data_IF_918401858919
#
_entry.id   IF_918401858919
#
_cell.length_a   1.000
_cell.length_b   1.000
_cell.length_c   1.000
_cell.angle_alpha   90.00
_cell.angle_beta   90.00
_cell.angle_gamma   90.00
#
_symmetry.space_group_name_H-M   'P 1'
#
loop_
_entity.id
_entity.type
_entity.pdbx_description
1 polymer ?
#
# COMPACT_ATOMS: atom_id res chain seq x y z
N UNK A 1 -16.40 -3.02 17.56
CA UNK A 1 -15.71 -2.49 18.07
C UNK A 1 -16.40 -1.66 19.43
N UNK A 2 -16.03 -1.94 21.48
CA UNK A 2 -16.53 -1.16 22.16
C UNK A 2 -15.44 -0.36 22.71
N UNK A 3 -16.02 0.45 23.52
CA UNK A 3 -15.37 2.12 23.33
C UNK A 3 -14.26 2.52 24.22
N UNK A 4 -13.58 0.97 25.24
CA UNK A 4 -13.00 1.24 26.29
C UNK A 4 -11.89 1.49 26.59
N UNK A 5 -11.19 2.15 25.38
CA UNK A 5 -9.55 2.28 25.31
C UNK A 5 -9.34 3.19 24.50
N UNK A 6 -9.72 4.30 24.50
CA UNK A 6 -9.37 6.06 23.39
C UNK A 6 -9.63 6.64 24.28
N UNK A 7 -7.96 7.37 24.85
CA UNK A 7 -7.58 8.23 25.38
C UNK A 7 -8.14 9.48 25.00
N UNK A 8 -8.41 10.42 25.78
CA UNK A 8 -8.76 11.52 25.59
C UNK A 8 -8.26 12.67 24.69
N UNK A 9 -7.01 12.59 24.18
CA UNK A 9 -6.42 13.21 22.95
C UNK A 9 -7.14 12.64 21.91
N UNK A 10 -7.11 11.00 21.79
CA UNK A 10 -7.82 10.12 20.13
C UNK A 10 -9.49 10.76 20.33
N UNK A 11 -9.70 10.70 21.29
CA UNK A 11 -11.36 11.04 20.86
C UNK A 11 -11.52 12.27 20.94
N UNK A 12 -10.68 13.45 21.20
CA UNK A 12 -11.09 14.71 20.87
C UNK A 12 -10.48 14.50 19.51
N UNK A 13 -9.68 14.44 19.05
CA UNK A 13 -9.33 14.25 17.47
C UNK A 13 -10.79 13.49 16.83
N UNK A 14 -11.18 12.61 16.75
CA UNK A 14 -12.53 12.43 16.14
C UNK A 14 -13.74 13.03 16.68
N UNK A 15 -13.58 13.78 17.57
CA UNK A 15 -14.85 14.72 18.50
C UNK A 15 -15.67 15.74 16.47
N UNK A 16 -17.00 15.46 16.99
CA UNK A 16 -17.87 16.07 15.32
C UNK A 16 -17.56 14.97 14.12
N UNK A 17 -16.88 14.32 14.09
CA UNK A 17 -17.34 12.77 13.25
C UNK A 17 -18.51 11.92 13.66
N UNK A 18 -19.05 11.78 11.92
CA UNK A 18 -20.32 11.14 12.54
C UNK A 18 -19.85 9.64 12.24
N UNK A 19 -20.18 8.18 12.54
CA UNK A 19 -20.26 6.91 12.07
C UNK A 19 -19.56 7.05 10.81
N UNK A 20 -20.79 7.42 9.99
CA UNK A 20 -21.25 7.54 8.26
C UNK A 20 -19.49 8.03 8.15
N UNK A 21 -18.84 9.30 8.63
CA UNK A 21 -17.62 10.46 8.37
C UNK A 21 -16.37 9.24 8.50
N UNK A 22 -16.34 8.26 9.20
CA UNK A 22 -15.27 7.40 9.77
C UNK A 22 -15.42 6.11 9.22
N UNK A 23 -16.64 5.67 8.91
CA UNK A 23 -16.45 4.58 8.09
C UNK A 23 -16.11 4.93 6.72
N UNK A 24 -16.59 6.20 6.29
CA UNK A 24 -16.17 6.36 5.06
C UNK A 24 -14.70 6.79 4.52
N UNK A 25 -13.74 7.95 5.45
CA UNK A 25 -12.45 8.13 5.61
C UNK A 25 -11.22 6.62 5.84
N UNK A 26 -12.14 6.06 6.62
CA UNK A 26 -11.31 4.66 7.01
C UNK A 26 -11.43 4.08 5.39
N UNK A 27 -12.14 3.45 4.82
CA UNK A 27 -12.76 3.48 3.50
C UNK A 27 -11.41 3.77 1.96
N UNK A 28 -11.27 5.20 2.33
CA UNK A 28 -10.74 5.63 1.42
C UNK A 28 -9.19 5.61 1.64
N UNK A 29 -8.67 5.97 3.51
CA UNK A 29 -7.36 5.92 3.47
C UNK A 29 -6.93 4.50 3.11
N UNK A 30 -7.96 3.67 3.26
CA UNK A 30 -7.64 1.74 2.82
C UNK A 30 -7.35 1.78 1.31
N UNK A 31 -7.94 2.78 0.22
CA UNK A 31 -8.55 3.05 -1.01
C UNK A 31 -7.01 3.65 -1.43
N UNK A 32 -6.73 4.51 -0.83
CA UNK A 32 -5.15 5.55 -1.00
C UNK A 32 -3.75 4.51 -0.89
N UNK A 33 -4.64 3.55 0.24
CA UNK A 33 -3.46 2.71 0.19
C UNK A 33 -2.83 1.52 -0.13
N UNK A 34 -4.49 1.10 -0.82
CA UNK A 34 -4.19 -0.15 -2.07
C UNK A 34 -3.82 0.34 -3.62
N UNK A 35 -4.05 1.41 -3.77
CA UNK A 35 -3.46 1.66 -5.16
C UNK A 35 -2.10 2.95 -5.16
N UNK A 36 -2.05 3.54 -4.20
CA UNK A 36 -0.89 4.37 -4.07
C UNK A 36 -1.48 5.79 -4.71
N UNK A 37 -0.73 6.85 -4.37
CA UNK A 37 -1.05 8.12 -5.34
C UNK A 37 -0.78 8.03 -6.88
N UNK A 38 -1.70 7.31 -7.82
CA UNK A 38 -1.06 7.52 -9.06
C UNK A 38 -2.13 8.53 -9.61
N UNK A 39 -1.94 8.73 -10.87
CA UNK A 39 -2.61 9.84 -11.51
C UNK A 39 -4.42 9.86 -11.80
N UNK A 40 -4.97 8.76 -12.02
CA UNK A 40 -5.93 7.81 -11.68
C UNK A 40 -6.74 8.46 -10.55
N UNK A 41 -6.42 8.16 -9.45
CA UNK A 41 -6.96 8.30 -7.89
C UNK A 41 -6.78 9.86 -7.52
N UNK A 42 -6.08 10.84 -8.04
CA UNK A 42 -5.60 11.93 -8.06
C UNK A 42 -6.93 12.37 -8.79
N UNK A 43 -7.16 12.09 -9.63
CA UNK A 43 -8.54 12.98 -10.56
C UNK A 43 -10.13 11.77 -10.46
N UNK A 44 -9.69 10.44 -9.46
CA UNK A 44 -10.91 9.90 -9.20
C UNK A 44 -11.57 10.65 -7.68
N UNK A 45 -10.96 10.71 -6.70
CA UNK A 45 -11.87 11.26 -5.55
C UNK A 45 -11.11 12.75 -5.37
N UNK A 46 -10.74 13.45 -6.35
CA UNK A 46 -10.72 14.67 -5.73
C UNK A 46 -11.78 16.03 -5.94
N UNK A 47 -12.81 15.40 -6.83
CA UNK A 47 -13.74 16.63 -7.75
C UNK A 47 -15.05 16.81 -6.07
N UNK A 48 -15.23 15.55 -5.70
CA UNK A 48 -16.42 15.14 -4.92
C UNK A 48 -16.12 15.67 -3.46
N UNK A 49 -14.68 15.67 -2.43
CA UNK A 49 -14.43 15.61 -1.32
C UNK A 49 -14.07 17.09 -1.15
N UNK A 50 -13.92 17.50 -0.11
CA UNK A 50 -14.12 18.90 0.24
C UNK A 50 -13.01 19.04 1.51
N UNK A 51 -13.13 20.05 2.40
CA UNK A 51 -11.84 20.20 2.96
C UNK A 51 -12.16 19.42 4.55
N UNK A 52 -13.49 19.29 4.95
CA UNK A 52 -13.90 18.19 6.44
C UNK A 52 -13.30 16.74 5.57
N UNK A 53 -13.67 15.84 4.63
CA UNK A 53 -13.78 14.60 4.22
C UNK A 53 -11.90 14.35 4.44
N UNK A 54 -11.18 15.31 4.06
CA UNK A 54 -9.86 15.19 3.66
C UNK A 54 -9.09 15.14 4.89
N UNK A 55 -9.94 16.24 5.61
CA UNK A 55 -8.96 16.06 7.25
C UNK A 55 -9.81 15.07 7.94
N UNK A 56 -11.19 14.64 7.72
CA UNK A 56 -11.24 13.26 8.45
C UNK A 56 -10.10 12.23 7.99
N UNK A 57 -9.37 12.09 6.89
CA UNK A 57 -8.27 10.94 6.45
C UNK A 57 -7.34 10.87 7.39
N UNK A 58 -6.94 12.24 7.47
CA UNK A 58 -6.16 12.83 7.64
C UNK A 58 -5.65 12.57 9.58
N UNK A 59 -7.21 12.68 10.07
CA UNK A 59 -7.39 12.47 11.55
C UNK A 59 -7.41 10.59 11.39
N UNK A 60 -7.84 9.91 10.58
CA UNK A 60 -7.83 8.30 10.78
C UNK A 60 -6.06 7.69 10.85
N UNK A 61 -5.96 8.79 9.89
CA UNK A 61 -4.31 8.63 9.85
C UNK A 61 -3.25 8.43 11.46
N UNK A 62 -3.97 10.09 12.19
CA UNK A 62 -2.85 10.00 13.25
C UNK A 62 -3.99 8.95 14.06
N UNK A 63 -4.95 9.13 14.55
CA UNK A 63 -5.69 7.78 15.42
C UNK A 63 -4.85 6.47 15.07
N UNK A 64 -5.18 6.07 13.50
CA UNK A 64 -4.24 4.75 13.27
C UNK A 64 -2.89 4.91 13.92
N UNK A 65 -2.31 5.62 13.20
CA UNK A 65 -0.35 5.23 14.38
C UNK A 65 -0.69 5.45 15.33
N UNK A 66 -1.43 6.10 16.32
CA UNK A 66 -1.13 6.18 18.14
C UNK A 66 -1.75 4.87 18.47
N UNK A 67 -2.92 4.08 17.88
CA UNK A 67 -3.43 2.86 18.66
C UNK A 67 -3.04 1.72 17.64
N UNK A 68 -2.33 1.76 16.75
CA UNK A 68 -2.29 0.67 15.58
C UNK A 68 -0.17 0.58 15.27
N UNK A 69 -0.09 1.29 15.43
CA UNK A 69 1.24 2.01 14.48
C UNK A 69 0.88 2.19 13.12
N UNK A 70 -0.26 1.88 12.21
CA UNK A 70 -0.53 1.77 11.55
C UNK A 70 0.16 3.32 10.52
N UNK A 71 0.71 2.87 9.13
CA UNK A 71 1.16 3.83 8.78
C UNK A 71 0.75 3.94 6.76
N UNK A 72 0.55 4.94 6.43
CA UNK A 72 0.35 4.84 5.09
C UNK A 72 1.01 4.39 4.01
N UNK A 73 2.25 3.88 4.04
CA UNK A 73 3.62 3.20 3.20
C UNK A 73 3.47 3.05 1.51
N UNK A 74 2.30 3.13 1.16
CA UNK A 74 1.83 3.64 -0.29
C UNK A 74 1.33 5.53 -0.72
N UNK A 75 1.62 5.98 -0.12
CA UNK A 75 1.45 7.15 -0.12
C UNK A 75 3.15 7.59 -0.66
N UNK A 76 3.25 8.59 -1.74
CA UNK A 76 4.85 9.10 -1.96
C UNK A 76 4.94 10.09 -0.82
N UNK A 77 6.27 9.63 -0.54
CA UNK A 77 7.34 10.13 0.59
C UNK A 77 7.35 11.56 0.18
N UNK A 78 7.42 12.40 -0.58
CA UNK A 78 7.61 13.37 -0.83
C UNK A 78 6.04 14.41 -0.15
N UNK A 79 5.02 13.59 -0.75
CA UNK A 79 3.87 14.38 -0.45
C UNK A 79 3.56 14.41 1.16
N UNK A 80 4.49 12.93 1.81
CA UNK A 80 4.12 12.64 3.38
C UNK A 80 4.96 13.66 4.12
N UNK A 81 5.87 14.47 3.35
CA UNK A 81 6.93 15.39 4.10
C UNK A 81 6.55 16.55 4.00
N UNK A 82 5.60 16.65 2.63
CA UNK A 82 5.38 17.71 2.64
C UNK A 82 3.91 18.43 3.60
N UNK A 83 3.54 17.51 3.80
CA UNK A 83 1.85 17.36 4.39
C UNK A 83 2.26 17.07 6.48
N UNK A 84 4.02 16.13 6.48
CA UNK A 84 4.25 16.50 7.85
C UNK A 84 5.10 17.95 8.34
N UNK A 85 5.74 18.14 7.78
CA UNK A 85 7.37 19.15 7.52
C UNK A 85 7.07 20.22 6.83
N UNK A 86 6.15 20.19 6.21
CA UNK A 86 5.91 21.61 5.23
C UNK A 86 7.08 21.95 3.90
N UNK A 87 8.42 20.74 3.92
CA UNK A 87 9.00 20.70 3.11
C UNK A 87 9.29 19.22 2.56
N UNK A 88 9.76 18.73 1.37
CA UNK A 88 10.40 17.88 0.76
C UNK A 88 11.77 17.69 0.48
N UNK A 89 12.08 16.53 1.48
CA UNK A 89 14.21 16.29 0.82
C UNK A 89 13.86 15.18 0.21
N UNK A 90 12.84 14.37 -0.15
CA UNK A 90 13.04 12.88 -1.29
C UNK A 90 13.20 13.34 -2.51
N UNK A 91 13.84 12.79 -3.39
CA UNK A 91 13.79 12.74 -4.82
C UNK A 91 13.03 12.43 -5.46
N UNK A 92 12.33 13.67 -6.25
CA UNK A 92 11.39 13.77 -6.80
C UNK A 92 11.33 13.35 -8.18
N UNK A 93 13.06 12.94 -8.87
CA UNK A 93 12.63 12.34 -10.05
C UNK A 93 12.95 10.41 -9.91
N UNK A 94 13.26 10.59 -8.60
CA UNK A 94 13.46 8.88 -8.44
C UNK A 94 11.70 8.57 -7.71
N UNK A 95 10.88 9.48 -7.29
CA UNK A 95 9.96 9.19 -6.61
C UNK A 95 8.60 9.56 -7.98
N UNK A 96 9.18 9.90 -9.26
CA UNK A 96 8.21 10.16 -10.24
C UNK A 96 8.63 9.22 -11.11
N UNK A 97 9.75 8.30 -10.89
CA UNK A 97 9.72 7.39 -11.81
C UNK A 97 9.40 5.66 -11.10
N UNK A 98 8.72 6.08 -10.26
CA UNK A 98 7.75 4.92 -9.72
C UNK A 98 6.28 5.01 -9.43
N UNK A 99 6.06 6.02 -9.74
CA UNK A 99 4.74 7.35 -10.31
C UNK A 99 4.25 6.26 -11.87
N UNK A 100 5.17 6.95 -12.46
CA UNK A 100 5.18 6.84 -14.13
C UNK A 100 4.65 4.91 -14.27
N UNK A 101 4.20 5.10 -15.70
CA UNK A 101 3.88 3.69 -15.62
C UNK A 101 4.72 2.53 -16.38
N UNK A 102 5.06 1.30 -16.09
CA UNK A 102 6.21 0.64 -15.89
C UNK A 102 7.14 0.49 -17.36
N UNK A 103 6.29 0.53 -18.33
CA UNK A 103 6.45 1.22 -19.72
C UNK A 103 7.26 2.46 -20.37
N UNK A 104 6.84 3.59 -19.85
CA UNK A 104 7.51 4.63 -19.34
C UNK A 104 8.42 4.84 -18.85
N UNK A 105 8.81 4.20 -17.83
CA UNK A 105 9.69 3.92 -16.25
C UNK A 105 10.96 3.65 -17.33
N UNK A 106 10.69 2.36 -18.10
CA UNK A 106 11.65 1.52 -18.43
C UNK A 106 13.03 2.73 -19.55
N UNK A 107 11.73 3.69 -20.81
CA UNK A 107 12.37 4.29 -21.06
C UNK A 107 12.73 5.51 -20.73
N UNK A 108 12.43 5.93 -19.55
CA UNK A 108 12.82 7.04 -18.72
C UNK A 108 14.63 6.77 -18.11
N UNK A 109 14.20 5.31 -17.63
CA UNK A 109 15.85 5.51 -17.27
C UNK A 109 16.47 5.00 -18.05
N UNK A 110 16.17 4.04 -19.49
CA UNK A 110 16.93 4.23 -20.55
C UNK A 110 17.59 5.34 -20.85
N UNK A 111 17.02 6.83 -20.66
CA UNK A 111 17.25 8.06 -21.07
C UNK A 111 18.10 8.39 -20.15
N UNK A 112 18.25 8.40 -18.88
CA UNK A 112 18.85 8.81 -17.88
C UNK A 112 19.95 8.14 -18.02
N UNK A 113 20.33 6.71 -18.05
CA UNK A 113 21.78 6.01 -18.73
C UNK A 113 22.72 6.24 -19.69
N UNK A 114 21.87 6.52 -20.96
CA UNK A 114 22.13 6.87 -22.43
C UNK A 114 21.16 7.45 -23.53
N UNK A 115 21.18 8.32 -23.10
CA UNK A 115 20.24 9.04 -23.81
C UNK A 115 20.58 9.53 -25.63
N UNK A 116 21.39 8.83 -25.68
CA UNK A 116 21.81 8.75 -27.70
C UNK A 116 20.97 7.43 -27.87
N UNK A 117 20.93 7.20 -26.87
CA UNK A 117 20.80 5.39 -27.76
C UNK A 117 19.10 5.09 -27.37
N UNK A 118 18.41 5.98 -26.39
CA UNK A 118 17.19 5.81 -26.48
C UNK A 118 16.22 6.22 -27.56
N UNK A 119 14.71 5.34 -27.88
CA UNK A 119 14.07 5.71 -28.68
C UNK A 119 13.55 7.30 -28.74
N UNK A 120 13.87 8.08 -29.68
CA UNK A 120 13.55 9.41 -29.21
C UNK A 120 11.72 9.55 -28.79
N UNK A 121 10.94 8.88 -30.44
CA UNK A 121 9.70 8.84 -30.21
C UNK A 121 8.86 7.95 -29.06
N UNK A 122 9.44 7.47 -28.32
CA UNK A 122 9.24 6.56 -26.56
C UNK A 122 9.29 7.84 -25.99
N UNK A 123 10.68 8.48 -25.66
CA UNK A 123 10.89 9.45 -25.20
C UNK A 123 9.43 10.70 -25.10
N UNK A 124 9.37 11.05 -25.93
CA UNK A 124 8.50 12.09 -25.86
C UNK A 124 6.91 11.51 -26.01
N UNK A 125 7.09 10.71 -26.27
CA UNK A 125 5.58 9.83 -25.76
C UNK A 125 5.44 9.68 -23.95
N UNK A 126 6.52 9.34 -23.86
CA UNK A 126 6.58 9.14 -22.36
C UNK A 126 6.04 10.64 -21.23
N UNK A 127 6.94 11.79 -21.87
CA UNK A 127 6.91 12.79 -21.34
C UNK A 127 5.68 13.68 -21.67
N UNK A 128 5.00 13.69 -22.73
CA UNK A 128 4.04 14.16 -23.21
C UNK A 128 2.96 13.45 -22.40
N UNK A 129 2.65 12.36 -22.11
CA UNK A 129 1.85 11.72 -21.30
C UNK A 129 1.71 12.21 -20.24
N UNK A 130 2.70 13.25 -19.55
CA UNK A 130 2.09 13.89 -18.55
C UNK A 130 2.62 15.20 -18.47
N UNK A 131 2.04 15.86 -19.44
CA UNK A 131 1.71 17.23 -20.45
C UNK A 131 2.97 17.93 -20.03
N UNK A 132 4.10 17.19 -20.47
CA UNK A 132 5.22 17.85 -20.05
C UNK A 132 5.53 18.76 -21.53
N UNK A 133 5.62 20.19 -21.48
CA UNK A 133 5.69 20.80 -22.74
C UNK A 133 7.39 20.84 -23.66
N UNK A 134 8.27 21.33 -22.39
CA UNK A 134 9.52 20.90 -22.73
C UNK A 134 10.20 20.07 -23.24
N UNK A 135 11.33 19.92 -24.85
CA UNK A 135 11.76 19.10 -25.05
C UNK A 135 13.17 18.62 -24.47
N UNK A 136 13.12 17.10 -24.42
CA UNK A 136 14.15 16.65 -23.08
C UNK A 136 15.72 16.85 -24.04
N UNK A 137 16.58 17.01 -22.94
CA UNK A 137 18.34 17.16 -23.71
C UNK A 137 18.73 16.38 -22.81
N UNK A 138 19.96 15.72 -23.14
CA UNK A 138 20.73 15.23 -22.14
C UNK A 138 20.91 16.23 -20.71
N UNK A 139 21.24 16.81 -21.04
CA UNK A 139 21.67 18.49 -19.60
C UNK A 139 20.29 18.37 -19.25
N UNK A 140 19.09 18.75 -19.52
CA UNK A 140 17.81 19.10 -19.15
C UNK A 140 16.77 18.04 -18.59
N UNK A 141 17.58 16.62 -18.66
CA UNK A 141 16.57 15.52 -18.64
C UNK A 141 16.26 15.40 -17.01
N UNK A 142 16.99 15.56 -16.06
CA UNK A 142 17.35 14.93 -14.80
C UNK A 142 16.68 16.04 -14.17
N UNK A 143 16.43 17.37 -13.94
CA UNK A 143 15.73 19.31 -13.84
C UNK A 143 14.07 18.76 -14.58
N UNK A 144 14.12 18.41 -15.85
CA UNK A 144 12.89 17.91 -16.15
C UNK A 144 12.05 16.84 -15.22
N UNK A 145 12.56 15.74 -15.32
CA UNK A 145 11.49 14.74 -14.28
C UNK A 145 11.33 15.32 -13.25
N UNK A 146 12.58 15.99 -12.38
CA UNK A 146 12.17 16.52 -11.04
C UNK A 146 11.24 17.57 -10.42
N UNK A 147 11.29 18.69 -12.02
CA UNK A 147 10.22 19.23 -11.95
C UNK A 147 8.48 18.94 -12.27
N UNK A 148 8.34 17.82 -12.95
CA UNK A 148 7.61 16.55 -13.39
C UNK A 148 6.73 15.96 -12.27
N UNK A 149 7.99 15.38 -11.50
CA UNK A 149 7.70 15.04 -9.87
C UNK A 149 7.19 16.07 -8.91
N UNK A 150 8.25 17.28 -8.62
CA UNK A 150 7.21 18.42 -8.00
C UNK A 150 5.68 18.74 -8.13
N UNK A 151 5.47 18.91 -9.45
CA UNK A 151 3.92 19.05 -10.33
C UNK A 151 2.71 17.85 -9.85
N UNK A 152 3.24 16.87 -10.20
CA UNK A 152 2.49 15.34 -9.90
C UNK A 152 2.14 15.32 -8.58
N UNK A 153 3.59 15.17 -7.56
CA UNK A 153 3.26 14.41 -6.31
C UNK A 153 3.13 15.69 -5.25
N UNK A 154 3.27 16.97 -5.70
CA UNK A 154 3.30 18.29 -4.58
C UNK A 154 2.30 19.31 -4.94
N UNK A 155 2.27 19.79 -6.39
CA UNK A 155 1.31 20.60 -6.40
C UNK A 155 0.21 20.20 -7.11
N UNK A 156 -0.02 19.14 -7.87
CA UNK A 156 -1.68 18.59 -7.67
C UNK A 156 -2.08 18.53 -6.80
N UNK A 157 -1.54 17.78 -5.70
CA UNK A 157 -2.26 17.01 -4.38
C UNK A 157 -1.93 18.16 -3.11
N UNK A 158 -1.90 19.56 -3.68
CA UNK A 158 -1.46 20.70 -2.68
C UNK A 158 -2.94 20.44 -2.09
N UNK A 159 -3.95 20.67 -2.66
CA UNK A 159 -4.82 21.15 -1.52
C UNK A 159 -5.64 20.19 -0.59
N UNK A 160 -4.72 18.86 -1.09
CA UNK A 160 -5.09 17.49 0.05
C UNK A 160 -3.98 17.79 1.67
N UNK A 161 -2.77 18.43 0.89
CA UNK A 161 -1.92 18.85 1.67
C UNK A 161 -2.41 19.44 2.62
N UNK A 162 -2.36 20.73 2.50
CA UNK A 162 -3.03 22.01 2.94
C UNK A 162 -4.32 21.55 3.76
N UNK A 163 -5.07 20.45 3.58
CA UNK A 163 -6.10 20.48 4.56
C UNK A 163 -5.75 18.90 5.76
N UNK A 164 -4.37 18.44 5.46
CA UNK A 164 -3.99 17.08 6.07
C UNK A 164 -2.90 17.89 7.55
N UNK A 165 -2.49 18.82 6.35
CA UNK A 165 -1.15 19.69 7.47
C UNK A 165 -1.55 20.08 9.04
N UNK A 166 -2.83 20.88 9.21
CA UNK A 166 -3.04 20.93 10.56
C UNK A 166 -3.71 19.73 11.65
N UNK A 167 -3.70 18.95 11.00
CA UNK A 167 -3.90 17.56 11.71
C UNK A 167 -2.72 16.86 11.89
N UNK A 168 -1.90 16.12 11.21
CA UNK A 168 -0.80 15.62 10.98
C UNK A 168 0.48 16.27 11.41
N UNK A 169 0.87 17.92 11.65
CA UNK A 169 1.45 18.27 12.32
C UNK A 169 1.78 17.73 14.01
N UNK A 170 0.84 17.00 14.47
CA UNK A 170 1.30 16.03 15.96
C UNK A 170 1.87 15.59 15.77
N UNK A 171 1.64 14.51 14.51
CA UNK A 171 2.32 13.27 14.30
C UNK A 171 3.83 13.90 14.27
N UNK A 172 4.00 14.67 13.17
CA UNK A 172 5.62 15.50 13.02
C UNK A 172 6.41 15.43 14.45
N UNK A 173 5.68 16.02 15.53
CA UNK A 173 6.69 16.18 16.46
C UNK A 173 7.02 14.58 17.30
N UNK A 174 6.24 13.55 16.90
CA UNK A 174 6.79 12.31 17.53
C UNK A 174 7.33 11.07 16.35
N UNK A 175 7.32 11.26 15.04
CA UNK A 175 8.01 11.13 14.05
C UNK A 175 8.57 12.15 13.00
N UNK A 176 10.07 12.11 13.63
CA UNK A 176 11.14 13.17 13.19
C UNK A 176 11.28 13.00 12.00
N UNK A 177 11.86 13.88 10.79
CA UNK A 177 11.77 13.89 9.42
C UNK A 177 12.85 12.74 9.06
N UNK A 178 13.89 12.48 9.44
CA UNK A 178 15.19 10.95 9.25
C UNK A 178 14.25 10.02 9.46
N UNK A 179 13.69 10.08 10.47
CA UNK A 179 13.32 8.12 10.77
C UNK A 179 11.83 8.06 10.10
N UNK A 180 11.39 8.96 8.87
CA UNK A 180 10.20 8.50 8.01
C UNK A 180 10.41 7.41 7.05
N UNK A 181 11.84 7.72 6.51
CA UNK A 181 11.98 6.65 5.54
C UNK A 181 12.13 5.00 6.24
N UNK A 182 12.82 4.93 7.54
CA UNK A 182 12.95 3.87 8.39
C UNK A 182 11.28 3.61 8.74
N UNK A 183 10.54 4.24 9.07
CA UNK A 183 8.95 3.52 9.56
C UNK A 183 8.30 3.22 8.12
N UNK A 184 8.79 4.02 7.11
CA UNK A 184 8.30 3.16 6.05
C UNK A 184 8.72 1.88 5.42
N UNK A 185 9.79 1.54 5.67
CA UNK A 185 11.09 0.55 5.07
C UNK A 185 10.44 -0.82 6.24
N UNK A 186 10.02 -0.13 7.19
CA UNK A 186 9.79 -0.99 8.72
C UNK A 186 8.24 -1.56 8.13
N UNK A 187 7.27 -0.77 7.60
CA UNK A 187 5.40 -0.99 7.64
C UNK A 187 5.30 -1.74 6.28
N UNK A 188 6.53 -1.34 5.39
CA UNK A 188 6.17 -2.12 4.28
C UNK A 188 6.34 -3.56 4.35
N UNK A 189 5.33 -4.63 3.27
CA UNK A 189 5.81 -6.01 3.76
C UNK A 189 6.80 -6.61 3.02
N UNK A 190 7.04 -7.43 2.86
CA UNK A 190 8.21 -8.15 2.23
C UNK A 190 7.81 -9.60 2.70
N UNK A 191 8.07 -10.18 1.12
CA UNK A 191 8.01 -11.89 1.63
C UNK A 191 8.67 -12.46 2.96
N UNK A 192 9.98 -11.53 3.30
CA UNK A 192 10.11 -11.95 3.91
C UNK A 192 9.72 -12.24 5.48
N UNK A 193 9.30 -10.79 5.58
CA UNK A 193 8.65 -10.87 6.87
C UNK A 193 7.01 -11.30 7.23
N UNK A 194 6.83 -11.29 6.13
CA UNK A 194 5.70 -12.24 6.08
C UNK A 194 5.13 -13.78 6.32
N UNK A 195 6.30 -14.24 5.97
CA UNK A 195 7.10 -15.70 6.21
C UNK A 195 7.05 -15.86 7.48
N UNK A 196 7.79 -15.06 8.54
CA UNK A 196 7.78 -15.03 9.89
C UNK A 196 6.55 -15.08 10.31
N UNK A 197 5.64 -14.39 9.80
CA UNK A 197 4.40 -14.35 10.39
C UNK A 197 3.42 -15.83 10.68
N UNK A 198 3.79 -16.31 9.70
CA UNK A 198 2.99 -18.08 9.30
C UNK A 198 3.82 -18.87 10.18
N UNK A 199 2.61 -18.77 11.24
CA UNK A 199 2.28 -20.05 12.22
C UNK A 199 1.66 -21.43 11.60
N UNK A 200 2.69 -22.39 11.76
CA UNK A 200 2.55 -23.60 11.33
C UNK A 200 2.14 -24.51 12.98
N UNK A 201 1.35 -25.76 12.38
CA UNK A 201 1.52 -26.66 13.46
C UNK A 201 2.96 -27.44 13.81
N UNK A 202 3.11 -27.64 15.37
CA UNK A 202 4.44 -27.89 15.48
C UNK A 202 4.45 -29.57 14.92
N UNK A 203 3.72 -30.18 14.71
CA UNK A 203 3.51 -31.31 14.13
C UNK A 203 2.90 -31.50 12.53
N UNK A 204 3.72 -31.81 11.50
CA UNK A 204 3.11 -31.95 10.53
C UNK A 204 2.84 -33.26 9.59
N UNK A 205 2.03 -34.07 8.54
CA UNK A 205 2.48 -35.24 8.30
C UNK A 205 3.11 -34.27 6.78
N UNK A 206 3.99 -35.44 6.53
CA UNK A 206 4.31 -34.86 4.98
C UNK A 206 3.85 -34.62 4.17
N UNK A 207 1.79 -34.50 3.65
CA UNK A 207 1.74 -33.82 2.73
C UNK A 207 1.43 -32.17 3.25
N UNK A 208 1.41 -32.52 4.46
CA UNK A 208 1.19 -30.69 5.26
C UNK A 208 2.33 -29.97 5.06
N UNK A 209 3.69 -31.15 5.20
CA UNK A 209 4.71 -30.25 4.81
C UNK A 209 5.34 -29.68 3.55
N UNK A 210 4.70 -30.44 2.64
CA UNK A 210 4.79 -30.01 1.27
C UNK A 210 3.98 -28.65 0.69
N UNK A 211 2.90 -28.98 1.72
CA UNK A 211 1.73 -27.61 1.50
C UNK A 211 2.22 -26.33 1.85
N UNK A 212 3.16 -26.46 2.98
CA UNK A 212 3.80 -25.58 3.87
C UNK A 212 4.81 -24.97 2.73
N UNK A 213 5.65 -25.62 2.83
CA UNK A 213 6.47 -25.41 1.32
C UNK A 213 6.16 -24.06 0.14
N UNK A 214 4.77 -25.30 -0.65
CA UNK A 214 4.19 -24.26 -1.38
C UNK A 214 3.68 -22.72 -0.92
N UNK A 215 3.12 -22.79 0.26
CA UNK A 215 2.76 -21.16 1.08
C UNK A 215 3.98 -20.71 0.93
N UNK A 216 5.09 -20.72 1.34
CA UNK A 216 5.92 -19.84 2.01
C UNK A 216 6.71 -19.91 0.76
N UNK A 217 6.59 -20.97 -0.31
CA UNK A 217 7.41 -20.28 -2.05
C UNK A 217 6.46 -19.05 -2.33
N UNK A 218 5.18 -19.50 -1.99
CA UNK A 218 4.21 -18.44 -3.06
C UNK A 218 4.65 -16.92 -2.39
N UNK A 219 4.73 -16.79 -0.71
CA UNK A 219 4.09 -15.40 -0.07
C UNK A 219 5.70 -15.21 -0.47
N UNK A 220 6.73 -16.05 -1.04
CA UNK A 220 8.29 -15.52 -0.96
C UNK A 220 9.04 -14.81 -2.31
N UNK A 221 7.85 -15.11 -3.64
CA UNK A 221 7.60 -14.90 -5.00
C UNK A 221 6.55 -14.04 -5.14
N UNK A 222 5.72 -13.66 -5.06
CA UNK A 222 4.52 -12.30 -5.05
C UNK A 222 4.81 -11.16 -4.83
N UNK A 223 4.37 -10.16 -6.06
CA UNK A 223 5.27 -8.65 -5.84
C UNK A 223 4.43 -8.08 -4.28
N UNK A 224 4.97 -6.88 -4.38
CA UNK A 224 4.25 -6.17 -3.12
C UNK A 224 2.93 -6.46 -2.84
N UNK A 225 2.20 -6.05 -3.95
CA UNK A 225 0.86 -5.71 -4.25
C UNK A 225 -0.20 -6.48 -4.00
N UNK A 226 0.11 -7.96 -4.92
CA UNK A 226 -0.16 -9.77 -3.93
C UNK A 226 -0.12 -10.11 -2.64
N UNK A 227 1.27 -9.43 -2.46
CA UNK A 227 1.48 -9.77 -0.61
C UNK A 227 0.47 -9.19 0.01
N UNK A 228 0.19 -7.54 -0.16
CA UNK A 228 -0.96 -6.82 0.77
C UNK A 228 -2.15 -7.58 0.42
N UNK A 229 -2.83 -7.88 -0.46
CA UNK A 229 -3.93 -8.90 -0.70
C UNK A 229 -3.92 -10.10 -0.16
N UNK A 230 -3.02 -10.63 0.39
CA UNK A 230 -2.31 -12.04 1.28
C UNK A 230 -2.44 -11.64 2.54
N UNK A 231 -1.90 -10.38 3.01
CA UNK A 231 -1.69 -9.96 3.93
C UNK A 231 -3.75 -9.61 4.70
N UNK A 232 -4.65 -8.77 3.89
CA UNK A 232 -5.84 -8.64 4.30
C UNK A 232 -6.48 -10.24 4.02
N UNK A 233 -6.56 -10.62 3.22
CA UNK A 233 -7.01 -12.22 3.07
C UNK A 233 -7.16 -12.67 4.76
N UNK A 234 -5.87 -12.56 5.36
CA UNK A 234 -5.41 -13.10 6.16
C UNK A 234 -5.90 -12.62 7.66
N UNK A 235 -6.10 -11.50 7.49
CA UNK A 235 -5.46 -10.79 9.04
C UNK A 235 -7.20 -9.61 8.59
N UNK A 236 -7.73 -9.66 7.35
CA UNK A 236 -8.45 -8.35 7.19
C UNK A 236 -7.40 -6.75 7.06
N UNK A 237 -5.97 -6.78 7.04
CA UNK A 237 -5.42 -5.61 7.31
C UNK A 237 -4.32 -6.16 6.15
N UNK A 238 -3.96 -5.07 6.22
CA UNK A 238 -2.50 -5.03 4.86
C UNK A 238 -1.45 -4.82 5.78
N UNK A 239 -1.28 -5.05 7.27
CA UNK A 239 -0.08 -4.76 7.84
C UNK A 239 0.35 -5.84 8.45
N UNK A 240 1.71 -5.55 8.59
CA UNK A 240 2.50 -6.77 9.41
C UNK A 240 2.43 -6.93 10.95
N UNK A 241 1.29 -6.99 11.65
CA UNK A 241 0.94 -6.52 12.92
C UNK A 241 0.68 -7.62 13.91
N UNK A 242 -0.19 -8.88 12.56
CA UNK A 242 -0.31 -10.26 13.70
C UNK A 242 -0.25 -11.34 12.96
N UNK A 243 0.41 -12.26 13.94
CA UNK A 243 0.71 -13.77 13.18
C UNK A 243 -0.38 -14.70 12.49
N UNK A 244 -0.36 -14.98 11.56
CA UNK A 244 -1.23 -15.69 10.73
C UNK A 244 -0.74 -17.61 10.97
N UNK A 245 -2.24 -17.63 12.18
CA UNK A 245 -2.44 -19.07 12.27
C UNK A 245 -2.50 -20.26 11.05
N UNK A 246 -1.76 -21.49 10.45
CA UNK A 246 -1.76 -22.27 9.65
C UNK A 246 -2.61 -23.56 10.44
N UNK A 247 -3.83 -23.89 9.66
CA UNK A 247 -4.86 -24.65 10.03
C UNK A 247 -5.10 -25.70 8.72
N UNK A 248 -4.57 -26.95 8.78
CA UNK A 248 -4.73 -28.14 7.35
C UNK A 248 -6.02 -28.21 7.50
N UNK A 249 -6.90 -28.77 6.16
CA UNK A 249 -7.87 -29.11 6.03
C UNK A 249 -8.08 -29.73 5.11
N UNK A 250 -8.64 -30.70 5.33
CA UNK A 250 -9.50 -31.83 3.86
C UNK A 250 -10.26 -30.98 3.72
N UNK A 251 -10.39 -31.34 2.29
CA UNK A 251 -11.34 -30.83 0.84
C UNK A 251 -11.43 -31.40 -0.28
N UNK A 252 -12.82 -31.35 -0.76
CA UNK A 252 -12.80 -32.66 -2.16
C UNK A 252 -12.77 -31.34 -3.20
N UNK A 253 -11.53 -31.94 -3.80
CA UNK A 253 -10.95 -31.23 -4.95
C UNK A 253 -11.84 -30.23 -5.81
N UNK A 254 -13.02 -30.20 -5.76
CA UNK A 254 -14.29 -29.12 -6.45
C UNK A 254 -14.36 -28.32 -4.65
N UNK A 255 -14.06 -28.41 -4.26
CA UNK A 255 -14.00 -27.26 -2.76
C UNK A 255 -12.68 -26.89 -2.44
N UNK A 256 -11.18 -26.96 -2.99
CA UNK A 256 -10.19 -27.03 -2.87
C UNK A 256 -10.37 -25.94 -3.34
N UNK A 257 -9.92 -24.94 -2.24
CA UNK A 257 -9.42 -23.86 -2.18
C UNK A 257 -8.87 -23.24 -0.61
N UNK A 258 -8.25 -22.33 -0.48
CA UNK A 258 -7.67 -21.47 0.83
C UNK A 258 -9.15 -20.76 1.02
N UNK A 259 -8.82 -20.89 2.58
CA UNK A 259 -10.17 -20.03 2.85
C UNK A 259 -9.22 -19.04 4.71
N UNK A 260 -10.25 -17.99 5.30
CA UNK A 260 -9.26 -17.49 6.09
C UNK A 260 -10.61 -16.95 7.21
N UNK A 261 -10.09 -16.56 8.10
CA UNK A 261 -10.88 -16.26 9.27
C UNK A 261 -9.97 -14.73 9.80
N UNK A 262 -10.57 -13.67 9.57
CA UNK A 262 -9.73 -12.55 9.33
C UNK A 262 -9.92 -12.06 11.29
N UNK A 263 -10.94 -12.39 11.53
CA UNK A 263 -11.07 -12.05 13.37
C UNK A 263 -9.88 -13.08 13.78
N UNK A 264 -9.95 -14.11 13.49
CA UNK A 264 -8.66 -14.84 14.08
C UNK A 264 -7.06 -14.84 13.79
N UNK A 265 -7.22 -14.51 12.78
CA UNK A 265 -5.37 -14.33 11.71
C UNK A 265 -5.22 -15.72 11.17
N UNK A 266 -6.36 -16.61 11.16
CA UNK A 266 -6.51 -18.00 10.66
C UNK A 266 -6.53 -18.05 9.12
N UNK A 267 -5.27 -19.22 8.79
CA UNK A 267 -5.78 -19.30 7.31
C UNK A 267 -5.75 -21.02 7.27
N UNK A 268 -7.13 -21.22 6.71
CA UNK A 268 -7.46 -23.05 6.67
C UNK A 268 -6.66 -23.24 4.87
N UNK A 269 -5.86 -24.05 5.36
CA UNK A 269 -4.92 -24.28 3.95
C UNK A 269 -5.44 -26.07 3.97
N UNK A 270 -5.92 -25.93 2.08
CA UNK A 270 -6.19 -27.63 1.52
C UNK A 270 -4.95 -28.73 1.94
N UNK A 271 -5.02 -29.79 2.44
CA UNK A 271 -3.61 -30.08 1.89
C UNK A 271 -3.74 -31.28 0.70
N UNK A 272 -4.85 -31.09 0.10
CA UNK A 272 -4.34 -31.59 -1.66
C UNK A 272 -4.19 -31.15 -1.97
N UNK A 273 -3.06 -30.22 -2.45
CA UNK A 273 -1.98 -29.93 -3.63
C UNK A 273 -1.18 -30.34 -3.56
N UNK A 274 -0.79 -31.49 -5.18
CA UNK A 274 -0.11 -32.06 -5.06
C UNK A 274 1.50 -31.20 -5.94
N UNK A 275 1.11 -30.09 -6.25
CA UNK A 275 2.57 -29.44 -6.91
C UNK A 275 1.91 -27.75 -6.63
N UNK A 276 2.96 -27.14 -7.04
CA UNK A 276 3.00 -25.40 -6.01
C UNK A 276 2.42 -24.95 -7.32
N UNK A 277 2.44 -24.89 -8.67
CA UNK A 277 1.13 -24.50 -9.69
C UNK A 277 -0.19 -24.17 -9.21
N UNK A 278 -0.70 -25.56 -8.85
CA UNK A 278 -1.82 -25.65 -7.93
C UNK A 278 -2.56 -24.45 -7.21
N UNK A 279 -1.18 -24.43 -6.40
CA UNK A 279 -1.42 -23.43 -5.02
C UNK A 279 -1.42 -22.21 -5.58
N UNK A 280 -0.62 -21.49 -6.51
CA UNK A 280 -0.24 -20.38 -6.63
C UNK A 280 -1.87 -20.06 -7.61
N UNK A 281 -1.97 -21.07 -8.36
CA UNK A 281 -3.32 -20.44 -9.10
C UNK A 281 -4.64 -20.33 -8.45
N UNK A 282 -5.21 -21.12 -7.27
CA UNK A 282 -5.97 -21.08 -5.98
C UNK A 282 -6.01 -20.03 -5.57
N UNK A 283 -4.83 -19.59 -5.33
CA UNK A 283 -4.65 -18.27 -4.33
C UNK A 283 -4.41 -17.14 -5.27
N UNK A 284 -4.23 -17.22 -6.15
CA UNK A 284 -4.68 -16.22 -7.00
C UNK A 284 -6.12 -15.64 -7.62
N UNK A 285 -6.48 -16.62 -7.80
CA UNK A 285 -8.23 -16.96 -8.03
C UNK A 285 -8.90 -15.99 -7.09
N UNK A 286 -8.55 -16.52 -5.82
CA UNK A 286 -9.23 -16.31 -4.54
C UNK A 286 -8.51 -14.63 -4.51
N UNK A 287 -7.48 -14.07 -4.26
CA UNK A 287 -6.72 -12.86 -4.22
C UNK A 287 -7.29 -12.07 -5.24
N UNK A 288 -8.04 -12.25 -6.18
CA UNK A 288 -8.22 -11.23 -6.85
C UNK A 288 -9.60 -11.44 -7.41
N UNK A 289 -10.48 -12.07 -6.81
CA UNK A 289 -11.74 -12.23 -7.16
C UNK A 289 -12.88 -11.32 -6.31
N UNK A 290 -11.79 -10.28 -5.93
CA UNK A 290 -13.00 -9.32 -4.35
C UNK A 290 -13.86 -9.70 -4.25
N UNK A 291 -14.66 -10.81 -4.12
CA UNK A 291 -15.77 -11.56 -2.79
C UNK A 291 -14.59 -12.26 -2.36
N UNK A 292 -14.63 -11.84 -1.26
CA UNK A 292 -14.05 -12.54 0.25
C UNK A 292 -15.00 -12.82 0.76
N UNK A 293 -15.64 -14.12 1.28
CA UNK A 293 -16.58 -14.66 1.87
C UNK A 293 -15.98 -14.82 3.12
N UNK A 294 -16.15 -13.41 3.98
CA UNK A 294 -16.05 -12.85 5.42
C UNK A 294 -16.90 -13.54 6.34
N UNK A 295 -16.85 -14.60 6.94
CA UNK A 295 -17.48 -15.27 8.17
C UNK A 295 -17.63 -14.19 9.08
N UNK A 296 -18.20 -13.29 9.31
CA UNK A 296 -18.45 -12.53 10.19
C UNK A 296 -19.56 -13.09 11.54
N UNK A 297 -18.90 -14.33 12.37
CA UNK A 297 -19.47 -14.18 13.31
C UNK A 297 -19.75 -13.57 14.38
#
# INVERSE_FOLDING_TARGET
>A
MTSHHMDWATRNLLRGMTSHHMDLANRNLLLLQSHGMTRQWMNLLLHDYQSEEWQAIARILVVGWRIARYFPVKLAVPFLEEALYATSTSSLKDTFLQYVSEQEREVLVKALEDFNSVDTDALFDALEAHECQQAPTKDNLIPLLSQMGHKALIQAPMYVIKCWRPIVVHLASVLPQDALNDVIQQKTPTGKAVKELLQFPDEMAPPQTAVARYLKRYVGEVDLSTLQLFLRFCTGSNLMEQTIKIQFIETSNFERRPQSHTCGCLLKLPVGYHNYPDLRSDFNSVLTSSVWVMDII
#
